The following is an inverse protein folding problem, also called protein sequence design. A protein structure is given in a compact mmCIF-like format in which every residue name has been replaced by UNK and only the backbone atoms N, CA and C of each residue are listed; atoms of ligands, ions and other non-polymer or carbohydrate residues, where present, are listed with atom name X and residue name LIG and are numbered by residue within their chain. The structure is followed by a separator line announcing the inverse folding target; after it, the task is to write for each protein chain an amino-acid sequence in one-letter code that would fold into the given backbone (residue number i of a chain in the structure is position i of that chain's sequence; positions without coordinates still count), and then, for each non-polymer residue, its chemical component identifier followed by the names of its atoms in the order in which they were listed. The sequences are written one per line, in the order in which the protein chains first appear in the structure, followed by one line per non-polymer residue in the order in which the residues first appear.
data_IF_183860280832
#
_entry.id   IF_183860280832
#
_cell.length_a   1.000
_cell.length_b   1.000
_cell.length_c   1.000
_cell.angle_alpha   90.00
_cell.angle_beta   90.00
_cell.angle_gamma   90.00
#
_symmetry.space_group_name_H-M   'P 1'
#
loop_
_entity.id
_entity.type
_entity.pdbx_description
1 polymer ?
#
# COMPACT_ATOMS: atom_id res chain seq x y z
N UNK A 1 -33.01 14.62 -2.75
CA UNK A 1 -32.01 14.75 -3.87
C UNK A 1 -31.08 16.23 -3.46
N UNK A 2 -31.24 17.31 -3.65
CA UNK A 2 -30.25 18.02 -2.58
C UNK A 2 -29.78 18.14 -1.66
N UNK A 3 -30.70 17.82 -0.72
CA UNK A 3 -30.40 17.39 0.83
C UNK A 3 -29.50 16.49 0.97
N UNK A 4 -29.63 15.40 0.07
CA UNK A 4 -29.09 13.75 0.60
C UNK A 4 -27.35 14.49 0.02
N UNK A 5 -27.08 14.95 -1.09
CA UNK A 5 -26.03 15.48 -1.16
C UNK A 5 -25.13 16.41 0.08
N UNK A 6 -26.12 17.13 0.30
CA UNK A 6 -25.28 18.07 1.50
C UNK A 6 -24.92 17.40 2.59
N UNK A 7 -25.88 16.36 3.02
CA UNK A 7 -25.82 15.99 4.33
C UNK A 7 -24.49 14.86 4.15
N UNK A 8 -24.52 13.99 3.00
CA UNK A 8 -23.73 13.54 2.43
C UNK A 8 -21.60 14.48 2.41
N UNK A 9 -22.01 15.36 1.82
CA UNK A 9 -20.83 15.91 1.79
C UNK A 9 -20.39 17.03 3.15
N UNK A 10 -20.99 16.81 4.43
CA UNK A 10 -21.07 17.57 5.32
C UNK A 10 -20.74 15.87 6.57
N UNK A 11 -20.80 14.93 6.32
CA UNK A 11 -20.22 13.74 6.84
C UNK A 11 -19.06 13.45 6.48
N UNK A 12 -18.77 13.82 5.33
CA UNK A 12 -17.35 13.68 4.25
C UNK A 12 -16.18 14.55 4.97
N UNK A 13 -16.73 16.16 5.21
CA UNK A 13 -15.76 17.23 5.61
C UNK A 13 -15.85 16.54 7.52
N UNK A 14 -16.85 16.21 7.82
CA UNK A 14 -16.16 15.93 9.09
C UNK A 14 -15.25 14.32 9.81
N UNK A 15 -15.72 13.10 8.52
CA UNK A 15 -14.51 12.63 8.24
C UNK A 15 -12.88 12.51 8.24
N UNK A 16 -12.97 13.92 7.09
CA UNK A 16 -11.77 14.40 7.01
C UNK A 16 -11.00 15.65 7.71
N UNK A 17 -12.10 16.06 8.52
CA UNK A 17 -11.43 16.73 9.95
C UNK A 17 -11.06 15.88 11.07
N UNK A 18 -11.47 14.69 10.82
CA UNK A 18 -11.27 13.48 12.40
C UNK A 18 -10.08 13.17 11.56
N UNK A 19 -10.15 12.77 11.05
CA UNK A 19 -8.66 12.12 9.71
C UNK A 19 -7.48 13.20 9.64
N UNK A 20 -7.73 14.58 9.61
CA UNK A 20 -6.93 15.53 9.88
C UNK A 20 -6.39 15.72 11.13
N UNK A 21 -7.39 15.89 12.38
CA UNK A 21 -6.66 15.63 13.66
C UNK A 21 -5.87 14.76 14.06
N UNK A 22 -6.40 13.21 13.67
CA UNK A 22 -5.64 12.21 13.89
C UNK A 22 -3.88 12.53 13.50
N UNK A 23 -3.54 13.28 12.86
CA UNK A 23 -2.41 13.89 11.80
C UNK A 23 -2.16 14.66 12.89
N UNK A 24 -2.61 15.76 12.76
CA UNK A 24 -2.27 16.69 14.34
C UNK A 24 -1.64 16.22 15.21
N UNK A 25 -1.79 15.15 15.86
CA UNK A 25 -1.29 14.47 16.99
C UNK A 25 0.46 14.18 17.32
N UNK A 26 0.76 14.58 16.26
CA UNK A 26 2.24 14.24 15.79
C UNK A 26 2.66 15.54 15.50
N UNK A 27 2.78 16.79 16.92
CA UNK A 27 3.32 17.71 16.41
C UNK A 27 4.96 17.60 16.10
N UNK A 28 5.70 18.76 15.75
CA UNK A 28 7.76 18.67 15.19
C UNK A 28 8.00 18.23 17.21
N UNK A 29 7.03 18.93 18.04
CA UNK A 29 7.63 18.89 19.29
C UNK A 29 7.40 17.71 19.79
N UNK A 30 6.48 16.66 19.54
CA UNK A 30 6.34 15.46 20.23
C UNK A 30 7.45 14.33 19.78
N UNK A 31 7.59 14.75 18.01
CA UNK A 31 8.39 13.82 17.69
C UNK A 31 10.07 13.85 18.03
N UNK A 32 10.16 15.10 18.65
CA UNK A 32 11.59 15.69 19.24
C UNK A 32 11.65 14.99 20.62
N UNK A 33 10.33 15.15 21.23
CA UNK A 33 10.43 14.44 22.81
C UNK A 33 10.54 12.77 22.56
N UNK A 34 10.07 12.47 21.53
CA UNK A 34 9.90 11.02 21.24
C UNK A 34 11.45 10.42 21.20
N UNK A 35 11.91 11.22 20.57
CA UNK A 35 13.43 10.82 19.70
C UNK A 35 14.81 10.76 21.18
N UNK A 36 14.33 12.14 22.04
CA UNK A 36 14.60 12.31 23.20
C UNK A 36 14.51 11.03 24.22
N UNK A 37 13.36 10.15 24.24
CA UNK A 37 13.08 9.31 25.02
C UNK A 37 13.94 7.87 24.55
N UNK A 38 13.24 7.93 23.08
CA UNK A 38 14.46 6.82 22.44
C UNK A 38 16.12 6.54 23.19
N UNK A 39 16.67 7.88 23.02
CA UNK A 39 18.21 8.50 23.25
C UNK A 39 18.30 7.97 24.49
N UNK A 40 17.29 8.44 25.61
CA UNK A 40 17.70 7.65 26.87
C UNK A 40 17.20 6.47 27.28
N UNK A 41 16.65 5.76 26.23
CA UNK A 41 16.26 4.45 26.52
C UNK A 41 17.13 3.88 25.74
N UNK A 42 18.13 4.38 24.94
CA UNK A 42 19.35 3.61 24.67
C UNK A 42 18.67 2.70 23.15
N UNK A 43 17.62 2.99 22.95
CA UNK A 43 16.84 2.66 21.73
C UNK A 43 17.35 3.33 20.38
N UNK A 44 18.30 2.89 19.69
CA UNK A 44 18.57 3.48 17.99
C UNK A 44 17.36 3.81 17.19
N UNK A 45 17.14 4.47 16.85
CA UNK A 45 16.48 5.27 15.86
C UNK A 45 17.00 5.53 14.17
N UNK A 46 15.91 5.88 12.64
CA UNK A 46 16.68 6.40 12.11
C UNK A 46 15.95 7.24 11.48
N UNK A 47 16.07 8.77 11.35
CA UNK A 47 15.31 9.41 10.21
C UNK A 47 14.93 9.19 9.30
N UNK A 48 14.16 8.49 8.47
CA UNK A 48 13.75 8.59 7.44
C UNK A 48 13.74 9.58 6.31
N UNK A 49 14.69 9.80 5.19
CA UNK A 49 14.84 11.19 4.38
C UNK A 49 13.40 11.08 3.47
N UNK A 50 12.71 10.30 3.33
CA UNK A 50 11.19 9.75 2.75
C UNK A 50 10.46 9.42 3.44
N UNK A 51 10.06 7.92 3.21
CA UNK A 51 8.74 7.00 3.43
C UNK A 51 9.59 6.28 4.50
N UNK A 52 8.70 6.30 5.80
CA UNK A 52 9.27 5.40 7.09
C UNK A 52 9.34 3.91 6.37
N UNK A 53 8.34 3.61 5.97
CA UNK A 53 8.18 1.85 5.20
C UNK A 53 9.07 1.47 4.63
N UNK A 54 9.86 2.80 3.42
CA UNK A 54 10.96 2.54 2.40
C UNK A 54 12.03 2.20 2.84
N UNK A 55 12.33 3.15 4.08
CA UNK A 55 13.61 2.93 5.24
C UNK A 55 13.99 1.97 5.54
N UNK A 56 12.56 1.00 6.34
CA UNK A 56 12.44 -0.19 6.97
C UNK A 56 12.53 -1.20 6.07
N UNK A 57 12.52 -0.94 5.30
CA UNK A 57 12.42 -1.85 3.60
C UNK A 57 14.46 -2.00 3.52
N UNK A 58 14.53 -0.86 3.33
CA UNK A 58 15.94 -1.07 2.70
C UNK A 58 16.54 -1.77 3.62
N UNK A 59 16.88 -1.03 5.15
CA UNK A 59 17.19 -1.80 6.57
C UNK A 59 17.24 -2.64 6.85
N UNK A 60 16.33 -3.69 6.12
CA UNK A 60 16.28 -5.34 5.84
C UNK A 60 16.96 -5.83 4.94
N UNK A 61 16.57 -4.82 3.65
CA UNK A 61 17.40 -5.71 2.67
C UNK A 61 19.12 -5.41 2.65
N UNK A 62 19.40 -4.66 3.55
CA UNK A 62 21.41 -4.45 3.87
C UNK A 62 21.40 -5.64 4.87
N UNK A 63 20.25 -6.30 5.42
CA UNK A 63 20.65 -7.20 6.35
C UNK A 63 20.82 -6.06 7.58
N UNK A 64 20.56 -5.33 8.25
CA UNK A 64 20.74 -4.56 9.04
C UNK A 64 19.86 -5.01 10.46
N UNK A 65 18.65 -5.24 10.20
CA UNK A 65 17.53 -5.76 10.82
C UNK A 65 17.25 -7.31 9.71
N UNK A 66 16.23 -8.21 10.97
CA UNK A 66 15.60 -9.52 10.85
C UNK A 66 14.43 -9.20 9.96
N UNK A 67 13.55 -8.61 9.87
CA UNK A 67 12.32 -8.27 9.84
C UNK A 67 11.97 -7.03 9.80
N UNK A 68 10.55 -5.96 9.63
CA UNK A 68 9.82 -5.19 9.51
C UNK A 68 8.77 -5.60 10.59
N UNK A 69 8.29 -4.31 11.49
CA UNK A 69 7.07 -4.58 11.94
C UNK A 69 6.44 -3.04 11.63
N UNK A 70 5.55 -3.03 11.33
CA UNK A 70 4.49 -2.49 10.81
C UNK A 70 3.06 -2.41 10.10
N UNK A 71 1.84 -1.77 10.40
CA UNK A 71 0.48 -2.11 10.08
C UNK A 71 0.35 -1.74 8.29
N UNK A 72 1.08 -1.03 7.97
CA UNK A 72 1.20 -0.51 6.27
C UNK A 72 1.69 -1.89 5.31
N UNK A 73 0.67 -2.31 4.36
CA UNK A 73 1.00 -3.00 3.45
C UNK A 73 1.85 -2.89 2.57
N UNK A 74 2.20 -1.47 2.28
CA UNK A 74 3.28 -0.90 1.26
C UNK A 74 4.55 -0.95 1.05
N UNK A 75 5.10 -1.53 2.43
CA UNK A 75 6.49 -1.96 2.90
C UNK A 75 6.75 -2.81 2.17
N UNK A 76 5.80 -3.86 1.85
CA UNK A 76 6.18 -5.34 0.74
C UNK A 76 6.82 -4.59 -0.75
N UNK A 77 5.43 -3.52 -1.34
CA UNK A 77 6.00 -3.12 -2.37
C UNK A 77 7.36 -2.15 -2.40
N UNK A 78 7.63 -2.30 -1.22
CA UNK A 78 9.36 -1.42 -1.11
C UNK A 78 10.28 -2.37 -1.43
N UNK A 79 9.59 -3.78 -0.94
CA UNK A 79 10.94 -4.81 -0.84
C UNK A 79 10.85 -5.60 0.64
N UNK A 80 10.60 -4.98 1.43
CA UNK A 80 10.64 -5.82 3.05
C UNK A 80 10.33 -7.75 2.51
N UNK A 81 11.07 -8.32 2.70
CA UNK A 81 10.45 -9.46 2.65
C UNK A 81 10.37 -10.67 4.25
N UNK A 82 9.99 -9.83 5.29
CA UNK A 82 9.73 -10.40 5.88
C UNK A 82 8.52 -9.24 7.49
N UNK A 83 7.45 -9.49 7.02
CA UNK A 83 6.87 -8.23 7.79
C UNK A 83 6.01 -9.20 8.75
N UNK A 84 5.94 -8.27 10.16
CA UNK A 84 4.95 -8.39 11.20
C UNK A 84 3.89 -7.23 11.02
N UNK A 85 3.02 -8.10 11.25
CA UNK A 85 1.84 -6.82 11.61
C UNK A 85 0.57 -7.76 12.66
N UNK A 86 -0.32 -6.95 13.72
CA UNK A 86 -0.84 -6.84 15.17
C UNK A 86 0.33 -7.15 16.20
N UNK A 87 1.33 -6.83 16.23
CA UNK A 87 2.14 -6.92 17.10
C UNK A 87 1.68 -6.54 18.36
N UNK A 88 0.72 -5.38 18.68
CA UNK A 88 0.69 -4.57 19.64
C UNK A 88 -1.03 -4.29 19.83
N UNK A 89 -1.56 -5.07 19.16
CA UNK A 89 -3.72 -5.28 19.16
C UNK A 89 -3.40 -6.66 20.21
N UNK A 90 -4.08 -6.22 20.77
CA UNK A 90 -4.88 -7.29 21.99
C UNK A 90 -5.79 -8.16 21.56
N UNK A 91 -6.18 -7.61 20.44
CA UNK A 91 -7.57 -8.41 20.11
C UNK A 91 -7.41 -9.51 18.61
N UNK A 92 -6.27 -9.32 18.03
CA UNK A 92 -5.78 -9.65 16.74
C UNK A 92 -4.33 -10.49 17.33
N UNK A 93 -4.68 -11.66 16.34
CA UNK A 93 -2.86 -12.78 16.54
C UNK A 93 -2.36 -11.76 15.47
N UNK A 94 -1.00 -11.95 16.04
CA UNK A 94 0.52 -11.68 15.16
C UNK A 94 0.54 -12.18 14.20
N UNK A 95 0.30 -11.24 12.86
CA UNK A 95 0.36 -11.70 11.60
C UNK A 95 1.89 -12.08 10.94
N UNK A 96 2.23 -12.86 10.49
CA UNK A 96 3.84 -13.06 9.25
C UNK A 96 3.44 -13.01 8.06
N UNK A 97 4.17 -11.89 7.70
CA UNK A 97 4.70 -12.08 5.81
C UNK A 97 5.60 -12.59 5.43
N UNK A 98 5.43 -13.22 4.93
CA UNK A 98 6.85 -13.68 4.22
C UNK A 98 7.16 -13.60 2.58
N UNK A 99 7.42 -13.37 1.83
CA UNK A 99 7.69 -13.13 0.37
C UNK A 99 8.14 -14.36 -0.03
N UNK A 100 9.10 -14.91 0.61
CA UNK A 100 9.52 -16.35 0.01
C UNK A 100 7.97 -17.35 -0.11
N UNK A 101 7.20 -17.46 0.36
CA UNK A 101 6.02 -17.63 0.83
C UNK A 101 5.00 -17.27 -0.15
N UNK A 102 4.86 -16.25 -0.22
CA UNK A 102 3.47 -15.77 -0.85
C UNK A 102 4.73 -15.74 -2.45
N UNK A 103 5.85 -15.78 -2.85
CA UNK A 103 6.06 -15.41 -4.17
C UNK A 103 6.34 -17.49 -4.38
N UNK A 104 6.60 -18.42 -4.15
CA UNK A 104 5.81 -19.78 -3.81
C UNK A 104 4.76 -20.52 -4.34
N UNK A 105 3.84 -19.79 -2.99
CA UNK A 105 2.50 -20.11 -2.86
C UNK A 105 1.39 -19.76 -3.85
N UNK A 106 1.58 -18.73 -4.13
CA UNK A 106 0.77 -17.34 -4.56
C UNK A 106 1.21 -17.23 -6.10
N UNK A 107 2.42 -17.28 -6.45
CA UNK A 107 3.14 -17.37 -7.64
C UNK A 107 3.12 -15.31 -7.83
N UNK A 108 3.14 -14.68 -6.71
CA UNK A 108 2.91 -13.14 -6.85
C UNK A 108 4.85 -12.85 -6.16
N UNK A 109 5.37 -12.45 -7.38
CA UNK A 109 6.38 -11.76 -7.16
C UNK A 109 6.42 -9.92 -6.75
N UNK A 110 7.53 -9.46 -6.14
CA UNK A 110 7.13 -7.87 -5.90
C UNK A 110 6.38 -7.12 -6.65
N UNK A 111 7.13 -7.60 -8.07
CA UNK A 111 6.50 -6.86 -9.10
C UNK A 111 5.15 -6.70 -9.60
N UNK A 112 4.92 -7.99 -9.32
CA UNK A 112 3.32 -8.43 -9.96
C UNK A 112 2.87 -7.84 -8.21
N UNK A 113 2.74 -7.29 -7.16
CA UNK A 113 2.70 -7.09 -6.17
C UNK A 113 2.35 -5.35 -6.34
N UNK A 114 3.22 -4.83 -6.76
CA UNK A 114 3.53 -3.62 -7.41
C UNK A 114 2.53 -3.48 -8.64
N UNK A 115 2.19 -3.89 -9.23
CA UNK A 115 1.24 -3.86 -10.21
C UNK A 115 -0.68 -4.42 -9.53
N UNK A 116 -0.04 -4.81 -9.05
CA UNK A 116 -1.68 -5.32 -8.33
C UNK A 116 -2.29 -3.91 -7.81
N UNK A 117 -1.12 -2.65 -6.99
CA UNK A 117 -1.24 -1.80 -6.30
C UNK A 117 -1.82 -0.52 -7.15
N UNK A 118 -1.01 -0.92 -8.47
CA UNK A 118 -1.20 0.31 -9.58
C UNK A 118 -2.86 0.27 -10.24
N UNK A 119 -3.08 -1.19 -10.30
CA UNK A 119 -4.88 -1.53 -10.68
C UNK A 119 -5.50 -1.29 -9.54
N UNK A 120 -5.73 -1.97 -8.23
CA UNK A 120 -6.81 -1.67 -7.01
C UNK A 120 -6.67 0.21 -6.51
N UNK A 121 -5.45 0.28 -6.91
CA UNK A 121 -5.06 1.94 -6.46
C UNK A 121 -4.23 1.70 -5.12
N UNK A 122 -3.72 3.27 -4.72
CA UNK A 122 -2.74 3.18 -3.21
C UNK A 122 -2.60 4.60 -2.68
N UNK A 123 -2.28 4.70 -2.63
CA UNK A 123 -1.78 6.23 -1.70
C UNK A 123 -1.24 7.22 -3.16
N UNK A 124 -0.65 6.68 -4.12
CA UNK A 124 0.27 6.61 -4.84
C UNK A 124 -0.50 7.34 -6.10
N UNK A 125 -1.82 6.17 -6.46
CA UNK A 125 -2.62 6.38 -7.40
C UNK A 125 -3.98 6.10 -7.03
N UNK A 126 -4.73 6.34 -8.09
CA UNK A 126 -6.54 6.35 -8.19
C UNK A 126 -6.49 4.36 -8.35
N UNK A 127 -5.78 3.70 -9.21
CA UNK A 127 -6.49 2.73 -9.59
C UNK A 127 -7.33 2.61 -10.78
N UNK A 128 -7.69 1.73 -11.25
CA UNK A 128 -8.42 0.99 -12.13
C UNK A 128 -10.10 0.77 -11.88
N UNK A 129 -10.65 1.99 -12.12
CA UNK A 129 -12.47 1.81 -11.47
C UNK A 129 -12.76 0.01 -11.78
N UNK A 130 -13.32 -0.63 -11.00
CA UNK A 130 -13.79 -2.02 -11.02
C UNK A 130 -12.87 -2.94 -11.06
N UNK A 131 -11.37 -2.52 -11.15
CA UNK A 131 -10.51 -3.73 -10.59
C UNK A 131 -10.02 -3.73 -9.22
N UNK A 132 -10.47 -4.86 -8.55
CA UNK A 132 -9.82 -5.54 -7.52
C UNK A 132 -9.19 -6.69 -7.51
N UNK A 133 -8.79 -6.95 -5.95
CA UNK A 133 -7.41 -7.95 -5.93
C UNK A 133 -7.58 -9.32 -6.91
N UNK A 134 -8.96 -9.70 -7.10
CA UNK A 134 -8.99 -10.81 -8.15
C UNK A 134 -8.85 -10.51 -9.42
N UNK A 135 -9.19 -9.39 -10.01
CA UNK A 135 -9.47 -9.18 -11.24
C UNK A 135 -7.75 -9.13 -11.45
N UNK A 136 -7.20 -7.88 -10.45
CA UNK A 136 -6.06 -7.85 -10.82
C UNK A 136 -4.98 -9.23 -10.86
N UNK A 137 -5.26 -9.95 -9.83
CA UNK A 137 -4.34 -11.45 -10.53
C UNK A 137 -4.36 -11.95 -11.94
N UNK A 138 -5.81 -12.05 -12.35
CA UNK A 138 -5.80 -12.63 -13.39
C UNK A 138 -5.72 -11.81 -14.65
N UNK A 139 -5.17 -10.54 -14.69
CA UNK A 139 -4.87 -9.44 -15.48
C UNK A 139 -3.36 -9.82 -15.84
N UNK A 140 -2.71 -9.52 -14.59
CA UNK A 140 -1.17 -10.35 -14.30
C UNK A 140 -0.87 -11.36 -14.53
N UNK A 141 -1.86 -12.54 -14.24
CA UNK A 141 -1.61 -14.29 -14.83
C UNK A 141 -1.57 -13.35 -16.34
N UNK A 142 -2.50 -12.95 -16.94
CA UNK A 142 -2.46 -12.77 -18.58
C UNK A 142 -1.78 -12.47 -19.51
N UNK A 143 -1.28 -11.11 -18.60
CA UNK A 143 -0.09 -10.40 -19.25
C UNK A 143 0.64 -10.43 -18.75
N UNK A 144 1.32 -11.81 -18.73
CA UNK A 144 3.26 -11.13 -17.33
C UNK A 144 4.43 -11.06 -18.06
N UNK A 145 5.26 -10.55 -17.87
CA UNK A 145 6.43 -9.58 -17.67
C UNK A 145 6.20 -8.33 -17.61
N UNK A 146 7.71 -7.69 -17.53
CA UNK A 146 8.02 -6.12 -17.95
C UNK A 146 6.36 -5.44 -18.72
N UNK A 147 6.22 -5.71 -19.61
CA UNK A 147 5.22 -4.91 -20.43
C UNK A 147 4.21 -5.21 -20.20
N UNK A 148 3.48 -6.24 -19.36
CA UNK A 148 2.44 -6.85 -19.43
C UNK A 148 1.31 -5.48 -19.12
N UNK A 149 1.68 -4.56 -18.15
CA UNK A 149 0.44 -3.26 -18.00
C UNK A 149 0.47 -2.70 -20.02
N UNK A 150 1.72 -2.60 -20.61
CA UNK A 150 1.54 -1.82 -21.62
C UNK A 150 0.39 -3.00 -22.78
N UNK A 151 0.76 -4.27 -22.88
CA UNK A 151 0.09 -5.04 -23.37
C UNK A 151 -1.37 -5.73 -22.70
N UNK A 152 -2.10 -5.21 -21.39
CA UNK A 152 -3.33 -4.95 -20.97
C UNK A 152 -3.82 -3.38 -21.29
N UNK A 153 -3.59 -2.71 -21.57
CA UNK A 153 -3.85 -1.17 -21.92
C UNK A 153 -3.73 -1.44 -23.42
N UNK A 154 -3.27 -1.84 -24.31
CA UNK A 154 -3.51 -1.64 -26.09
C UNK A 154 -4.72 -3.05 -26.09
N UNK A 155 -4.82 -4.15 -25.19
CA UNK A 155 -5.96 -5.10 -25.03
C UNK A 155 -7.30 -3.96 -25.03
N UNK A 156 -7.46 -3.53 -23.72
CA UNK A 156 -8.57 -2.57 -23.42
C UNK A 156 -8.72 -1.94 -24.50
N UNK A 157 -7.74 -1.10 -25.27
CA UNK A 157 -8.13 0.26 -26.49
C UNK A 157 -8.78 -0.60 -27.72
N UNK A 158 -8.00 -1.47 -27.85
CA UNK A 158 -8.61 -2.40 -29.19
C UNK A 158 -9.80 -2.98 -28.75
N UNK A 159 -10.62 -3.56 -27.46
CA UNK A 159 -11.90 -3.70 -27.18
C UNK A 159 -12.77 -3.12 -27.52
N UNK A 160 -12.64 -1.89 -27.09
CA UNK A 160 -13.34 -0.67 -26.80
C UNK A 160 -13.15 0.14 -28.32
N UNK A 161 -12.72 -0.13 -29.08
CA UNK A 161 -12.43 0.36 -30.90
C UNK A 161 -14.06 -0.91 -31.22
N UNK A 162 -13.60 -2.01 -31.29
CA UNK A 162 -14.71 -3.09 -31.58
C UNK A 162 -15.72 -2.40 -31.33
N UNK A 163 -16.36 -2.72 -29.58
CA UNK A 163 -16.98 -2.31 -29.27
C UNK A 163 -17.94 -1.16 -29.97
N UNK A 164 -16.98 -0.09 -30.13
CA UNK A 164 -18.16 1.38 -30.88
C UNK A 164 -18.34 0.86 -32.24
N UNK A 165 -17.59 -0.05 -32.93
CA UNK A 165 -18.10 -0.22 -34.42
C UNK A 165 -19.10 -1.16 -34.73
N UNK A 166 -19.38 -1.88 -33.59
CA UNK A 166 -20.37 -2.47 -33.59
C UNK A 166 -21.60 -2.43 -32.56
N UNK A 167 -21.90 -0.96 -32.56
CA UNK A 167 -23.18 0.03 -31.87
C UNK A 167 -23.53 1.03 -33.43
N UNK A 168 -22.45 1.37 -34.56
CA UNK A 168 -23.11 1.73 -35.88
C UNK A 168 -23.37 1.10 -36.46
#
# INVERSE_FOLDING_TARGET
MKRDILEENILLIEELEKSSKAFSYFSQENLEELKTLLKLCGIPYVEAPFEAESQCAYLESIGLVDGVVTEDSDVLLFGSRKVYRNIFDRNKFVEKYDMNFIEKEMGLSREDLIKMALFMGSDYTMGVRGIAAVNAIEIISAFPGEDGLIRFKRWVDIKQQIYEQQQQ
#
